data_IF_040333690512
#
_entry.id   IF_040333690512
#
_cell.length_a   1.000
_cell.length_b   1.000
_cell.length_c   1.000
_cell.angle_alpha   90.00
_cell.angle_beta   90.00
_cell.angle_gamma   90.00
#
_symmetry.space_group_name_H-M   'P 1'
#
loop_
_entity.id
_entity.type
_entity.pdbx_description
1 polymer ?
#
# COMPACT_ATOMS: atom_id res chain seq x y z
N UNK A 1 -4.08 -4.17 13.05
CA UNK A 1 -3.88 -5.15 11.42
C UNK A 1 -5.00 -5.44 10.89
N UNK A 2 -5.32 -6.71 11.99
CA UNK A 2 -7.16 -7.60 11.40
C UNK A 2 -8.40 -6.63 11.02
N UNK A 3 -8.13 -5.09 11.34
CA UNK A 3 -9.21 -4.41 11.08
C UNK A 3 -8.73 -3.82 9.77
N UNK A 4 -7.95 -3.05 9.79
CA UNK A 4 -7.26 -2.42 8.37
C UNK A 4 -7.80 -3.93 7.63
N UNK A 5 -6.92 -4.90 7.91
CA UNK A 5 -7.35 -6.17 7.09
C UNK A 5 -9.01 -6.29 6.08
N UNK A 6 -9.56 -6.25 7.24
CA UNK A 6 -11.53 -6.39 7.03
C UNK A 6 -11.61 -4.99 6.39
N UNK A 7 -11.31 -3.97 6.64
CA UNK A 7 -11.60 -2.50 5.88
C UNK A 7 -10.94 -2.86 4.53
N UNK A 8 -10.14 -3.46 4.02
CA UNK A 8 -9.23 -3.38 2.70
C UNK A 8 -9.64 -5.08 1.85
N UNK A 9 -10.35 -5.55 2.59
CA UNK A 9 -11.01 -6.54 2.63
C UNK A 9 -9.63 -8.04 1.54
N UNK A 10 -8.90 -7.45 2.73
CA UNK A 10 -7.53 -8.21 2.23
C UNK A 10 -6.60 -9.35 3.24
N UNK A 11 -6.00 -10.27 3.06
CA UNK A 11 -5.18 -11.04 3.97
C UNK A 11 -4.03 -10.36 5.15
N UNK A 12 -4.16 -10.53 6.09
CA UNK A 12 -3.95 -10.04 7.22
C UNK A 12 -2.62 -9.99 6.90
N UNK A 13 -1.62 -10.85 6.29
CA UNK A 13 -0.19 -10.98 6.12
C UNK A 13 0.06 -9.77 5.45
N UNK A 14 -0.69 -9.72 4.35
CA UNK A 14 -0.33 -8.98 2.53
C UNK A 14 -0.32 -7.41 3.63
N UNK A 15 -1.71 -7.01 4.25
CA UNK A 15 -1.51 -6.00 4.73
C UNK A 15 -0.92 -5.30 5.87
N UNK A 16 -0.01 -6.30 6.35
CA UNK A 16 0.69 -6.25 7.77
C UNK A 16 2.30 -6.06 6.54
N UNK A 17 2.55 -6.19 6.07
CA UNK A 17 3.44 -6.04 5.02
C UNK A 17 3.64 -4.80 3.87
N UNK A 18 2.61 -4.36 3.59
CA UNK A 18 2.25 -3.19 3.20
C UNK A 18 2.29 -1.90 3.87
N UNK A 19 1.07 -2.14 5.21
CA UNK A 19 1.48 -0.80 6.34
C UNK A 19 2.68 -0.54 6.77
N UNK A 20 3.88 -2.28 7.08
CA UNK A 20 5.10 -1.92 6.91
C UNK A 20 5.76 -1.06 6.28
N UNK A 21 5.71 -1.26 5.16
CA UNK A 21 6.33 -0.74 3.95
C UNK A 21 5.58 1.25 3.91
N UNK A 22 4.50 0.96 4.24
CA UNK A 22 4.00 2.76 4.03
C UNK A 22 4.44 3.71 5.23
N UNK A 23 5.12 2.89 6.32
CA UNK A 23 5.75 3.25 7.78
C UNK A 23 7.29 3.64 7.52
N UNK A 24 7.94 3.02 6.56
CA UNK A 24 9.57 3.17 6.04
C UNK A 24 9.15 4.13 4.94
N UNK A 25 8.02 4.33 4.43
CA UNK A 25 7.60 5.38 3.48
C UNK A 25 7.19 6.99 3.85
N UNK A 26 6.87 6.87 5.26
CA UNK A 26 7.21 7.70 6.09
C UNK A 26 5.39 8.05 5.69
N UNK A 27 4.69 7.41 5.39
CA UNK A 27 3.02 7.53 5.05
C UNK A 27 2.04 7.75 5.87
N UNK A 28 2.10 6.58 6.85
CA UNK A 28 1.80 6.72 8.24
C UNK A 28 2.70 5.74 9.20
N UNK A 29 3.08 6.52 10.69
CA UNK A 29 3.21 5.73 11.90
C UNK A 29 2.01 4.49 12.14
N UNK A 30 3.63 3.26 12.78
CA UNK A 30 2.75 2.59 13.64
C UNK A 30 2.78 2.74 14.77
N UNK A 31 1.71 2.52 15.94
CA UNK A 31 1.77 2.69 17.27
C UNK A 31 2.08 1.23 18.51
N UNK A 32 2.61 1.09 19.08
CA UNK A 32 2.79 -0.01 19.79
C UNK A 32 1.46 -0.37 20.82
N UNK A 33 0.62 -0.82 20.86
CA UNK A 33 -0.12 -1.27 21.58
C UNK A 33 -0.13 -1.05 23.37
N UNK A 34 0.62 -0.88 23.79
CA UNK A 34 1.23 -1.17 25.00
C UNK A 34 1.66 -1.91 25.44
N UNK A 35 1.52 -2.57 26.41
CA UNK A 35 2.09 -3.94 27.14
C UNK A 35 1.24 -4.79 26.92
N UNK A 36 1.88 -6.08 25.72
CA UNK A 36 1.05 -6.97 25.50
C UNK A 36 -0.01 -6.98 24.24
N UNK A 37 -0.09 -5.52 23.77
CA UNK A 37 -1.18 -4.80 22.56
C UNK A 37 -0.40 -5.28 21.16
N UNK A 38 -1.66 -5.40 19.98
CA UNK A 38 -0.74 -5.31 19.22
C UNK A 38 -0.78 -4.13 18.48
N UNK A 39 0.36 -4.01 17.76
CA UNK A 39 0.65 -2.48 16.73
C UNK A 39 -0.99 -2.37 15.87
N UNK A 40 -0.88 -0.79 16.00
CA UNK A 40 -1.90 -0.18 15.53
C UNK A 40 -1.30 1.09 14.28
N UNK A 41 -1.67 1.22 13.39
CA UNK A 41 -1.74 1.80 12.35
C UNK A 41 -2.43 2.96 12.89
N UNK A 42 -2.17 4.21 13.01
CA UNK A 42 -2.46 5.43 12.70
C UNK A 42 -2.40 6.45 11.85
N UNK A 43 -3.78 6.96 10.75
CA UNK A 43 -3.93 7.20 9.41
C UNK A 43 -4.05 8.91 9.78
N UNK A 44 -3.71 9.86 9.67
CA UNK A 44 -3.60 11.16 10.24
C UNK A 44 -4.03 11.76 8.83
N UNK A 45 -4.56 11.05 8.30
CA UNK A 45 -5.30 11.93 6.85
C UNK A 45 -6.24 11.65 6.56
N UNK A 46 -7.57 12.55 6.25
CA UNK A 46 -8.74 11.99 5.46
C UNK A 46 -8.88 11.45 4.14
N UNK A 47 -7.79 11.88 3.50
CA UNK A 47 -7.35 11.75 1.92
C UNK A 47 -5.94 11.63 1.21
N UNK A 48 -5.85 11.00 0.88
CA UNK A 48 -4.64 10.64 -0.14
C UNK A 48 -4.70 10.91 -1.80
N UNK A 49 -3.88 12.38 -2.00
CA UNK A 49 -4.45 12.24 -3.54
C UNK A 49 -2.31 12.50 -3.96
N UNK A 50 -2.33 11.22 -5.32
CA UNK A 50 -1.06 10.74 -6.06
C UNK A 50 -1.13 11.60 -7.15
N UNK A 51 -0.49 12.43 -7.29
CA UNK A 51 -0.14 12.85 -8.28
C UNK A 51 0.99 12.14 -8.92
N UNK A 52 1.01 11.54 -10.08
CA UNK A 52 1.67 10.45 -11.02
C UNK A 52 1.92 11.59 -12.23
N UNK A 53 3.01 12.23 -12.18
CA UNK A 53 3.56 13.09 -13.74
C UNK A 53 3.88 11.73 -14.41
N UNK A 54 3.60 10.80 -15.26
CA UNK A 54 3.97 9.63 -15.91
C UNK A 54 4.09 10.25 -17.63
N UNK A 55 5.62 10.73 -17.74
CA UNK A 55 5.78 11.37 -18.96
C UNK A 55 5.69 9.49 -19.83
N UNK A 56 4.46 10.01 -21.21
CA UNK A 56 4.34 8.73 -21.91
C UNK A 56 5.61 9.05 -23.06
N UNK A 57 6.07 7.55 -22.51
CA UNK A 57 7.11 7.60 -22.99
C UNK A 57 6.34 6.76 -24.74
N UNK A 58 6.90 7.55 -25.79
CA UNK A 58 6.20 7.57 -27.02
C UNK A 58 6.46 6.13 -27.56
N UNK A 59 5.32 5.06 -28.08
CA UNK A 59 5.41 4.23 -28.29
C UNK A 59 6.12 3.60 -29.64
N UNK A 60 7.63 4.18 -29.57
CA UNK A 60 8.46 3.25 -30.72
C UNK A 60 8.77 2.36 -30.90
N UNK A 61 8.08 1.57 -30.01
CA UNK A 61 8.97 -0.04 -29.74
C UNK A 61 7.62 -1.05 -28.97
N UNK A 62 6.75 -1.26 -30.51
CA UNK A 62 6.01 -1.94 -30.16
C UNK A 62 6.88 -3.79 -30.28
N UNK A 63 6.96 -3.99 -28.54
CA UNK A 63 7.06 -5.08 -28.13
C UNK A 63 5.49 -6.08 -28.30
N UNK A 64 5.81 -6.73 -29.44
CA UNK A 64 4.79 -7.52 -29.69
C UNK A 64 4.70 -8.41 -28.65
N UNK A 65 4.32 -8.43 -27.46
CA UNK A 65 3.78 -9.99 -26.72
C UNK A 65 2.71 -10.91 -27.31
N UNK A 66 2.91 -12.16 -27.65
CA UNK A 66 2.27 -12.37 -28.97
C UNK A 66 1.09 -12.99 -27.51
N UNK A 67 0.00 -12.79 -28.22
CA UNK A 67 -1.16 -13.55 -27.51
C UNK A 67 -1.46 -15.00 -27.14
N UNK A 68 -1.06 -16.07 -26.45
CA UNK A 68 -1.32 -17.35 -26.46
C UNK A 68 -2.80 -17.62 -26.45
N UNK A 69 -3.65 -18.29 -27.29
CA UNK A 69 -4.63 -18.50 -27.25
C UNK A 69 -5.05 -19.55 -26.46
#
# INVERSE_FOLDING_TARGET
>A
MREAARLVERDVSDVHSDLKQLEVLGILPLEEGGPGGAIQPVVPFDRIEVHIDYPLIDDGDADSAPASA
#
